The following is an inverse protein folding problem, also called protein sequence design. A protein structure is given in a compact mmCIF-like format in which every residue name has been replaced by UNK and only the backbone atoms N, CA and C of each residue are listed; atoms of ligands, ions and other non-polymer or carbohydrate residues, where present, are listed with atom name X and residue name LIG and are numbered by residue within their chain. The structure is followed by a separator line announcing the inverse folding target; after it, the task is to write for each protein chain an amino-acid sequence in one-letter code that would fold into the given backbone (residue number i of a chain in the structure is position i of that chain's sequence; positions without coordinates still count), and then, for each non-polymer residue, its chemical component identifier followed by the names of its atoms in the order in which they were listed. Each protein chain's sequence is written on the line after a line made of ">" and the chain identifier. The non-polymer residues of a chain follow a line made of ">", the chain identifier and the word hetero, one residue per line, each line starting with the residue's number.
data_IF_038371508635
#
_entry.id   IF_038371508635
#
_cell.length_a   1.000
_cell.length_b   1.000
_cell.length_c   1.000
_cell.angle_alpha   90.00
_cell.angle_beta   90.00
_cell.angle_gamma   90.00
#
_symmetry.space_group_name_H-M   'P 1'
#
loop_
_entity.id
_entity.type
_entity.pdbx_description
1 polymer ?
#
# COMPACT_ATOMS: atom_id res chain seq x y z
N UNK A 1 -7.66 20.44 -12.89
CA UNK A 1 -7.01 19.45 -12.37
C UNK A 1 -5.84 20.14 -11.97
N UNK A 2 -5.56 20.61 -10.42
CA UNK A 2 -4.38 20.75 -10.06
C UNK A 2 -2.94 19.47 -9.99
N UNK A 3 -2.05 20.26 -9.19
CA UNK A 3 -1.21 18.88 -9.20
C UNK A 3 -1.08 18.47 -8.41
N UNK A 4 -2.09 19.06 -7.21
CA UNK A 4 -2.38 18.29 -5.84
C UNK A 4 -3.52 17.06 -6.06
N UNK A 5 -4.75 17.39 -7.49
CA UNK A 5 -5.58 16.27 -7.66
C UNK A 5 -4.77 14.87 -8.10
N UNK A 6 -3.61 15.29 -9.28
CA UNK A 6 -2.85 14.51 -9.93
C UNK A 6 -1.83 13.45 -8.52
N UNK A 7 -1.39 14.25 -7.59
CA UNK A 7 -1.12 13.13 -6.83
C UNK A 7 -1.81 12.75 -5.89
N UNK A 8 -2.94 12.95 -5.22
CA UNK A 8 -4.12 12.43 -4.70
C UNK A 8 -4.43 10.97 -5.79
N UNK A 9 -4.60 11.44 -7.14
CA UNK A 9 -5.42 10.26 -7.38
C UNK A 9 -3.85 8.99 -8.02
N UNK A 10 -2.58 9.27 -8.01
CA UNK A 10 -1.54 8.51 -8.11
C UNK A 10 -1.36 8.13 -6.63
N UNK A 11 -2.06 8.24 -5.56
CA UNK A 11 -1.57 7.38 -4.04
C UNK A 11 -2.92 6.57 -3.86
N UNK A 12 -3.57 7.04 -4.67
CA UNK A 12 -5.08 5.99 -4.47
C UNK A 12 -4.76 4.91 -5.43
N UNK A 13 -4.18 4.87 -6.70
CA UNK A 13 -3.72 3.81 -7.71
C UNK A 13 -2.52 3.27 -7.25
N UNK A 14 -1.17 3.54 -6.71
CA UNK A 14 -0.63 2.91 -5.68
C UNK A 14 -1.18 2.05 -4.65
N UNK A 15 -1.84 2.67 -4.21
CA UNK A 15 -2.26 1.78 -3.03
C UNK A 15 -3.46 0.49 -3.70
N UNK A 16 -4.01 0.54 -5.04
CA UNK A 16 -4.59 -0.32 -4.92
C UNK A 16 -3.93 -1.91 -5.58
N UNK A 17 -2.67 -0.77 -6.61
CA UNK A 17 -1.73 -1.62 -7.04
C UNK A 17 -0.58 -2.46 -6.28
N UNK A 18 -0.64 -1.75 -5.33
CA UNK A 18 0.17 -2.65 -3.95
C UNK A 18 -0.46 -3.50 -3.27
N UNK A 19 -1.61 -3.43 -2.96
CA UNK A 19 -2.66 -4.04 -2.77
C UNK A 19 -2.80 -5.47 -3.48
N UNK A 20 -2.69 -5.16 -4.64
CA UNK A 20 -2.82 -6.79 -5.08
C UNK A 20 -1.68 -7.22 -5.58
N UNK A 21 -0.73 -6.50 -5.33
CA UNK A 21 0.74 -6.73 -5.16
C UNK A 21 1.49 -7.83 -4.26
N UNK A 22 0.68 -7.35 -2.97
CA UNK A 22 0.97 -7.99 -1.81
C UNK A 22 0.33 -9.33 -1.58
N UNK A 23 -1.26 -9.62 -2.21
CA UNK A 23 -1.65 -10.71 -2.29
C UNK A 23 -1.60 -11.87 -3.49
N UNK A 24 -0.94 -11.02 -4.56
CA UNK A 24 -0.65 -12.06 -5.61
C UNK A 24 1.20 -12.98 -4.78
N UNK A 25 1.82 -12.29 -3.96
CA UNK A 25 2.77 -12.78 -3.56
C UNK A 25 2.57 -13.37 -2.05
N UNK A 26 1.60 -13.47 -1.61
CA UNK A 26 0.75 -13.79 -0.18
C UNK A 26 0.11 -15.25 -1.02
N UNK A 27 -0.93 -15.14 -1.82
CA UNK A 27 -0.89 -16.49 -2.80
C UNK A 27 -0.21 -17.62 -3.32
N UNK A 28 1.67 -17.01 -3.54
CA UNK A 28 2.47 -17.79 -4.13
C UNK A 28 3.39 -18.73 -2.76
N UNK A 29 3.10 -17.46 -1.74
CA UNK A 29 3.12 -18.55 -0.22
C UNK A 29 2.59 -19.21 0.03
N UNK A 30 0.92 -19.40 -0.52
CA UNK A 30 -0.04 -20.44 0.15
C UNK A 30 -0.47 -19.76 1.52
N UNK A 31 -0.55 -18.67 1.69
CA UNK A 31 -1.45 -17.82 2.95
C UNK A 31 -2.90 -18.35 3.14
N UNK A 32 -3.19 -18.21 3.99
CA UNK A 32 -4.80 -18.34 4.24
C UNK A 32 -5.35 -16.70 3.85
N UNK A 33 -6.63 -16.22 3.98
CA UNK A 33 -7.35 -15.63 3.75
C UNK A 33 -6.62 -14.00 4.54
N UNK A 34 -6.47 -14.19 6.18
CA UNK A 34 -6.06 -13.55 6.96
C UNK A 34 -4.53 -13.29 6.39
N UNK A 35 -3.44 -13.78 6.25
CA UNK A 35 -2.22 -13.41 5.67
C UNK A 35 -2.04 -12.87 4.57
N UNK A 36 -3.15 -13.59 3.05
CA UNK A 36 -3.28 -12.49 2.51
C UNK A 36 -3.66 -11.12 2.55
N UNK A 37 -4.47 -11.19 3.63
CA UNK A 37 -5.56 -9.46 4.17
C UNK A 37 -4.15 -8.66 4.65
N UNK A 38 -3.40 -9.22 5.73
CA UNK A 38 -2.37 -9.09 6.50
C UNK A 38 -1.03 -8.11 5.40
N UNK A 39 -0.61 -9.35 4.28
CA UNK A 39 0.44 -8.88 3.36
C UNK A 39 -0.05 -7.60 2.41
N UNK A 40 -1.19 -7.73 1.97
CA UNK A 40 -2.16 -6.97 1.01
C UNK A 40 -2.07 -5.31 1.68
N UNK A 41 -2.33 -5.26 2.73
CA UNK A 41 -2.62 -4.27 3.48
C UNK A 41 -1.36 -3.66 3.87
N UNK A 42 -0.50 -4.66 4.44
CA UNK A 42 1.09 -4.00 4.74
C UNK A 42 1.65 -3.19 3.56
N UNK A 43 1.65 -4.09 2.29
CA UNK A 43 2.42 -3.57 1.04
C UNK A 43 1.59 -2.28 0.29
N UNK A 44 0.38 -2.06 0.68
CA UNK A 44 -0.60 -1.00 0.55
C UNK A 44 0.07 0.14 0.61
N UNK A 45 -0.08 0.17 2.33
CA UNK A 45 0.41 1.11 2.98
C UNK A 45 1.89 1.39 3.52
N UNK A 46 2.81 0.40 3.84
CA UNK A 46 3.73 0.36 4.04
C UNK A 46 4.28 1.63 3.15
N UNK A 47 4.65 1.62 2.34
CA UNK A 47 5.16 2.42 1.77
C UNK A 47 4.50 4.17 2.17
N UNK A 48 3.52 4.51 2.22
CA UNK A 48 2.90 5.97 3.14
C UNK A 48 3.67 5.53 4.34
N UNK A 49 3.56 4.80 5.37
CA UNK A 49 4.04 4.73 6.90
C UNK A 49 5.55 5.21 6.72
N UNK A 50 6.42 4.29 6.22
CA UNK A 50 7.91 4.53 6.16
C UNK A 50 8.50 5.88 5.36
N UNK A 51 7.18 6.45 4.67
CA UNK A 51 7.44 7.91 3.92
C UNK A 51 7.13 9.31 4.87
N UNK A 52 6.13 8.93 5.86
CA UNK A 52 5.60 9.45 6.90
C UNK A 52 6.64 9.79 8.29
N UNK A 53 7.14 8.27 8.70
CA UNK A 53 8.26 8.35 9.26
C UNK A 53 9.28 9.05 9.49
N UNK A 54 9.72 8.96 7.94
CA UNK A 54 11.27 10.02 7.76
C UNK A 54 10.87 10.77 6.98
N UNK A 55 9.82 11.62 6.91
CA UNK A 55 9.74 13.23 6.87
C UNK A 55 9.47 13.59 8.53
N UNK A 56 9.15 12.87 9.51
CA UNK A 56 8.80 13.06 10.88
C UNK A 56 7.15 13.51 10.80
N UNK A 57 6.04 13.09 10.10
CA UNK A 57 4.85 13.18 9.97
C UNK A 57 4.12 12.21 10.94
N UNK A 58 4.58 11.38 11.83
CA UNK A 58 4.34 10.58 12.70
C UNK A 58 3.53 11.22 13.16
N UNK A 59 1.98 10.46 13.77
CA UNK A 59 1.10 10.51 14.51
C UNK A 59 0.96 10.93 15.89
#
# INVERSE_FOLDING_TARGET
>A
MDAFDLVLAADRIGIVAFAISGVAVGIRAKLDLYGLAALGLATAIGGGVIRDVVIGDVP
#
